data_IF_368065669880
#
_entry.id   IF_368065669880
#
_cell.length_a   1.000
_cell.length_b   1.000
_cell.length_c   1.000
_cell.angle_alpha   90.00
_cell.angle_beta   90.00
_cell.angle_gamma   90.00
#
_symmetry.space_group_name_H-M   'P 1'
#
loop_
_entity.id
_entity.type
_entity.pdbx_description
1 polymer ?
#
# COMPACT_ATOMS: atom_id res chain seq x y z
N UNK A 1 -16.26 44.13 57.25
CA UNK A 1 -17.20 44.04 56.84
C UNK A 1 -17.25 43.72 55.43
N UNK A 2 -18.19 41.75 55.35
CA UNK A 2 -17.80 41.30 53.58
C UNK A 2 -17.66 42.25 52.47
N UNK A 3 -16.95 41.44 51.54
CA UNK A 3 -17.28 40.52 50.60
C UNK A 3 -16.34 39.59 50.14
N UNK A 4 -16.56 38.16 49.59
CA UNK A 4 -16.00 37.16 49.18
C UNK A 4 -16.73 37.55 47.75
N UNK A 5 -15.69 37.56 46.44
CA UNK A 5 -16.03 36.97 45.10
C UNK A 5 -15.06 35.85 44.79
N UNK A 6 -15.22 34.68 44.60
CA UNK A 6 -14.66 33.75 43.98
C UNK A 6 -14.53 34.02 42.28
N UNK A 7 -13.48 34.10 41.85
CA UNK A 7 -13.72 33.88 40.27
C UNK A 7 -12.25 33.00 39.44
N UNK A 8 -12.44 32.28 38.92
CA UNK A 8 -11.22 31.36 38.88
C UNK A 8 -10.45 31.77 37.80
N UNK A 9 -9.18 31.24 38.20
CA UNK A 9 -7.90 31.00 37.61
C UNK A 9 -7.51 30.03 37.01
N UNK A 10 -7.33 29.71 35.60
CA UNK A 10 -7.46 28.40 34.72
C UNK A 10 -6.46 27.53 34.80
N UNK A 11 -6.35 26.54 35.16
CA UNK A 11 -5.66 25.15 34.87
C UNK A 11 -5.15 25.54 33.41
N UNK A 12 -4.05 26.14 33.39
CA UNK A 12 -3.19 25.91 32.22
C UNK A 12 -1.64 25.42 32.23
N UNK A 13 -1.24 24.38 32.51
CA UNK A 13 -0.45 23.33 33.14
C UNK A 13 -0.10 22.59 31.56
N UNK A 14 -0.19 23.23 30.50
CA UNK A 14 0.25 22.80 29.44
C UNK A 14 1.99 22.83 29.76
N UNK A 15 2.39 21.45 29.77
CA UNK A 15 3.63 21.12 29.82
C UNK A 15 4.05 21.56 28.77
N UNK A 16 4.42 22.69 28.38
CA UNK A 16 5.77 23.32 27.39
C UNK A 16 6.59 22.48 27.06
N UNK A 17 7.16 20.98 25.63
CA UNK A 17 8.06 20.25 25.62
C UNK A 17 9.02 21.10 25.32
N UNK A 18 9.88 22.12 26.24
CA UNK A 18 10.90 22.54 25.93
C UNK A 18 12.04 21.66 25.75
N UNK A 19 12.56 21.92 24.09
CA UNK A 19 13.56 21.60 23.91
C UNK A 19 14.70 21.80 25.07
N UNK A 20 15.28 20.97 25.36
CA UNK A 20 17.16 21.22 26.12
C UNK A 20 17.99 21.05 25.19
N UNK A 21 19.11 21.42 24.51
CA UNK A 21 20.26 21.49 23.96
C UNK A 21 21.32 20.40 24.28
N UNK A 22 21.63 19.74 24.22
CA UNK A 22 23.06 19.82 24.15
C UNK A 22 24.11 20.15 25.13
N UNK A 23 24.06 19.84 26.34
CA UNK A 23 25.78 20.47 26.88
C UNK A 23 27.00 20.95 25.95
N UNK A 24 27.56 21.88 26.38
CA UNK A 24 29.10 22.30 25.24
C UNK A 24 29.99 21.77 25.83
N UNK A 25 31.28 20.85 25.05
CA UNK A 25 32.13 20.32 25.53
C UNK A 25 33.00 20.40 26.97
N UNK A 26 33.01 22.22 27.28
CA UNK A 26 33.88 23.04 28.09
C UNK A 26 33.16 22.65 29.45
N UNK A 27 31.71 22.53 29.03
CA UNK A 27 30.85 22.63 30.59
C UNK A 27 30.77 20.93 31.11
N UNK A 28 30.41 19.66 29.73
CA UNK A 28 30.40 18.31 30.69
C UNK A 28 31.28 17.98 32.12
N UNK A 29 32.28 18.98 31.67
CA UNK A 29 33.50 17.70 32.46
C UNK A 29 32.82 18.69 34.31
N UNK A 30 32.70 20.10 34.38
CA UNK A 30 32.24 20.49 35.45
C UNK A 30 30.71 20.08 35.90
N UNK A 31 29.86 19.74 35.11
CA UNK A 31 28.68 19.47 35.15
C UNK A 31 29.17 17.71 36.00
N UNK A 32 29.76 17.30 35.12
CA UNK A 32 29.93 15.86 35.70
C UNK A 32 30.53 15.55 37.29
N UNK A 33 31.42 17.24 37.78
CA UNK A 33 31.75 16.95 39.05
C UNK A 33 30.61 17.44 40.26
N UNK A 34 29.50 17.87 39.81
CA UNK A 34 28.40 17.66 40.58
C UNK A 34 27.82 16.65 40.66
N UNK A 35 28.00 15.73 42.42
CA UNK A 35 27.46 14.60 42.91
C UNK A 35 25.99 14.73 42.98
N UNK A 36 25.04 15.72 43.21
CA UNK A 36 23.79 15.65 43.13
C UNK A 36 22.79 15.49 41.92
N UNK A 37 24.11 15.06 40.42
CA UNK A 37 23.50 14.58 39.52
C UNK A 37 22.61 12.93 39.82
N UNK A 38 21.28 13.39 39.29
CA UNK A 38 20.66 11.63 38.99
C UNK A 38 21.19 11.05 38.03
N UNK A 39 21.95 9.69 38.35
CA UNK A 39 22.09 8.89 36.89
C UNK A 39 21.49 9.11 35.99
N UNK A 40 19.90 9.21 36.05
CA UNK A 40 19.50 8.96 34.66
C UNK A 40 19.64 10.75 33.62
N UNK A 41 19.75 11.51 34.84
CA UNK A 41 20.42 13.07 33.87
C UNK A 41 21.40 12.56 33.26
N UNK A 42 22.23 12.16 33.88
CA UNK A 42 23.42 11.62 33.22
C UNK A 42 23.44 10.57 31.95
N UNK A 43 22.50 9.76 32.17
CA UNK A 43 22.05 8.82 30.70
C UNK A 43 21.43 9.75 29.20
N UNK A 44 20.77 10.57 30.32
CA UNK A 44 19.62 11.32 29.28
C UNK A 44 20.50 12.44 28.29
N UNK A 45 21.71 13.08 29.27
CA UNK A 45 22.76 13.83 28.47
C UNK A 45 23.60 13.23 27.64
N UNK A 46 24.08 11.58 27.83
CA UNK A 46 24.92 10.41 26.76
C UNK A 46 24.13 11.01 25.68
N UNK A 47 22.68 10.42 25.57
CA UNK A 47 21.64 10.47 24.37
C UNK A 47 21.80 11.41 24.03
N UNK A 48 21.44 12.66 24.15
CA UNK A 48 21.79 13.92 23.58
C UNK A 48 22.95 14.39 22.71
N UNK A 49 24.03 13.90 23.23
CA UNK A 49 25.61 14.11 22.96
C UNK A 49 25.39 13.37 21.80
N UNK A 50 25.29 11.67 21.66
CA UNK A 50 25.29 11.10 21.02
C UNK A 50 24.65 10.99 19.73
N UNK A 51 23.03 11.47 19.26
CA UNK A 51 22.80 12.62 18.44
C UNK A 51 22.95 13.72 17.93
N UNK A 52 23.70 13.80 18.65
CA UNK A 52 24.49 15.12 18.75
C UNK A 52 25.95 14.54 17.42
N UNK A 53 26.49 13.75 17.97
CA UNK A 53 27.94 12.82 17.41
C UNK A 53 27.30 12.70 15.81
N UNK A 54 25.82 11.53 16.04
CA UNK A 54 25.75 11.52 14.92
C UNK A 54 24.97 12.46 13.30
N UNK A 55 24.50 13.25 13.80
CA UNK A 55 24.34 14.82 12.99
C UNK A 55 25.32 15.71 12.93
N UNK A 56 26.35 15.46 13.50
CA UNK A 56 28.15 16.03 12.84
C UNK A 56 28.56 15.42 11.60
N UNK A 57 28.41 13.76 11.91
CA UNK A 57 28.83 12.96 11.16
C UNK A 57 28.18 13.51 9.64
N UNK A 58 26.74 13.34 9.28
CA UNK A 58 25.86 13.35 8.77
C UNK A 58 26.09 14.63 7.71
N UNK A 59 26.52 15.99 8.91
CA UNK A 59 26.96 17.45 8.41
C UNK A 59 28.16 17.02 7.56
N UNK A 60 29.35 16.36 7.96
CA UNK A 60 30.87 16.10 7.49
C UNK A 60 30.27 15.68 6.72
N UNK A 61 29.71 14.17 6.41
CA UNK A 61 29.76 13.33 5.22
C UNK A 61 28.88 14.20 3.53
N UNK A 62 27.74 15.01 4.07
CA UNK A 62 27.29 16.11 2.76
C UNK A 62 27.91 17.01 2.46
N UNK A 63 28.94 17.84 3.96
CA UNK A 63 30.25 18.67 3.15
C UNK A 63 31.25 18.38 2.19
N UNK A 64 31.52 17.23 3.06
CA UNK A 64 32.83 16.41 1.63
C UNK A 64 32.31 15.86 0.44
N UNK A 65 31.12 15.33 0.22
CA UNK A 65 30.42 15.30 -1.03
C UNK A 65 30.73 16.48 -1.82
N UNK A 66 30.53 17.82 -1.54
CA UNK A 66 30.03 19.02 -1.99
C UNK A 66 31.36 20.02 -2.10
N UNK A 67 33.06 18.80 -1.70
CA UNK A 67 33.69 19.53 -1.90
C UNK A 67 34.22 20.44 -1.19
N UNK A 68 33.61 20.75 0.22
CA UNK A 68 33.81 22.03 1.19
C UNK A 68 34.48 21.40 2.35
N UNK A 69 35.55 22.31 3.09
CA UNK A 69 36.18 21.79 4.08
C UNK A 69 35.32 21.60 5.53
N UNK A 70 35.94 20.97 5.84
CA UNK A 70 35.01 19.98 7.34
C UNK A 70 35.71 20.55 8.56
N UNK A 71 37.05 21.34 8.73
CA UNK A 71 37.85 21.01 9.43
C UNK A 71 37.39 21.70 10.80
N UNK A 72 36.33 22.34 11.07
CA UNK A 72 35.57 22.84 12.13
C UNK A 72 33.82 22.58 12.85
N UNK A 73 33.67 21.42 11.52
CA UNK A 73 32.83 20.19 12.23
C UNK A 73 33.50 19.15 12.53
N UNK A 74 34.36 19.00 12.20
CA UNK A 74 35.69 17.62 12.78
C UNK A 74 35.74 17.72 13.83
N UNK A 75 36.66 19.00 14.28
CA UNK A 75 36.71 19.61 15.80
C UNK A 75 35.54 19.28 16.45
N UNK A 76 34.26 20.12 16.23
CA UNK A 76 32.93 19.94 16.79
C UNK A 76 33.12 18.80 17.50
N UNK A 77 32.70 17.62 16.15
CA UNK A 77 32.82 16.24 16.70
C UNK A 77 33.81 15.45 17.23
N UNK A 78 34.80 16.02 17.67
CA UNK A 78 35.62 15.76 18.07
C UNK A 78 35.91 15.83 19.97
N UNK A 79 35.08 17.12 19.85
CA UNK A 79 34.59 17.37 21.52
C UNK A 79 34.00 17.14 21.78
N UNK A 80 32.77 16.67 21.22
CA UNK A 80 31.61 16.07 21.39
C UNK A 80 32.11 14.70 21.73
N UNK A 81 32.90 13.83 21.06
CA UNK A 81 33.53 12.63 21.57
C UNK A 81 33.61 12.24 22.54
N UNK A 82 35.11 13.80 22.91
CA UNK A 82 35.64 13.58 24.81
C UNK A 82 34.62 13.83 25.25
N UNK A 83 33.44 14.71 25.25
CA UNK A 83 32.22 14.42 25.94
C UNK A 83 31.51 13.26 26.34
N UNK A 84 30.97 12.91 25.36
CA UNK A 84 30.70 11.59 25.41
C UNK A 84 31.72 10.37 26.56
N UNK A 85 32.98 10.63 26.10
CA UNK A 85 34.02 9.70 26.97
C UNK A 85 33.63 9.87 28.40
N UNK A 86 33.69 11.24 28.59
CA UNK A 86 33.34 11.68 29.67
C UNK A 86 32.64 11.40 30.69
N UNK A 87 31.44 11.43 30.23
CA UNK A 87 30.50 10.73 30.70
C UNK A 87 30.20 9.16 31.02
N UNK A 88 30.83 8.65 29.90
CA UNK A 88 30.55 6.86 29.91
C UNK A 88 31.42 6.62 31.08
N UNK A 89 32.52 7.27 31.34
CA UNK A 89 33.22 7.33 32.46
C UNK A 89 32.83 7.38 33.88
N UNK A 90 31.77 8.48 34.14
CA UNK A 90 31.61 8.73 35.55
C UNK A 90 30.45 7.90 35.28
N UNK A 91 29.41 7.42 34.47
CA UNK A 91 28.59 6.57 34.41
C UNK A 91 29.07 5.49 35.09
N UNK A 92 30.36 4.83 34.80
CA UNK A 92 30.96 3.35 34.80
C UNK A 92 31.18 3.47 36.51
N UNK A 93 32.03 4.83 36.44
CA UNK A 93 32.31 4.72 38.23
C UNK A 93 31.56 5.39 39.22
N UNK A 94 30.20 5.16 38.59
CA UNK A 94 28.40 5.23 39.47
C UNK A 94 29.01 4.14 39.85
N UNK A 95 28.56 3.27 38.30
CA UNK A 95 28.11 1.84 39.30
C UNK A 95 29.66 0.87 39.72
N UNK A 96 30.66 1.34 39.62
CA UNK A 96 31.92 0.42 40.18
C UNK A 96 31.59 0.95 41.66
N UNK A 97 30.74 2.12 41.99
CA UNK A 97 31.25 3.07 43.05
C UNK A 97 29.80 2.20 44.19
N UNK A 98 28.79 1.43 43.40
CA UNK A 98 27.37 0.66 44.44
C UNK A 98 28.66 -0.41 45.39
N UNK A 99 28.73 -1.48 46.43
CA UNK A 99 28.97 -1.99 47.25
C UNK A 99 28.80 -2.84 46.57
N UNK A 100 29.26 -4.59 46.73
CA UNK A 100 28.92 -5.90 46.10
C UNK A 100 27.82 -6.59 46.52
N UNK A 101 26.69 -6.29 46.11
CA UNK A 101 25.75 -6.84 46.79
C UNK A 101 25.68 -7.91 45.72
N UNK A 102 25.57 -9.01 46.06
CA UNK A 102 25.24 -10.08 45.05
C UNK A 102 24.09 -10.13 43.80
N UNK A 103 24.69 -9.58 43.01
CA UNK A 103 23.84 -9.69 41.77
C UNK A 103 23.04 -10.56 41.77
N UNK A 104 22.06 -11.41 42.02
CA UNK A 104 21.12 -12.16 41.75
C UNK A 104 21.63 -11.90 40.32
N UNK A 105 22.09 -12.83 39.49
CA UNK A 105 22.67 -12.82 38.09
C UNK A 105 21.73 -12.73 37.24
N UNK A 106 20.85 -11.58 37.09
CA UNK A 106 19.76 -11.24 36.23
C UNK A 106 20.31 -11.02 34.72
N UNK A 107 21.70 -10.78 34.37
CA UNK A 107 22.35 -10.39 32.62
C UNK A 107 22.34 -11.67 32.52
N UNK A 108 22.34 -12.67 32.91
CA UNK A 108 22.18 -14.12 32.64
C UNK A 108 20.80 -14.37 32.11
N UNK A 109 19.93 -14.32 33.00
CA UNK A 109 18.75 -14.19 32.28
C UNK A 109 18.62 -13.01 31.03
N UNK A 110 18.58 -11.77 31.46
CA UNK A 110 18.57 -10.48 30.45
C UNK A 110 19.12 -10.71 28.79
N UNK A 111 20.46 -11.36 29.42
CA UNK A 111 20.93 -11.80 27.99
C UNK A 111 19.94 -13.31 27.15
N UNK A 112 19.72 -14.48 28.00
CA UNK A 112 18.61 -15.20 27.41
C UNK A 112 17.70 -15.00 27.18
N UNK A 113 16.56 -13.39 28.10
CA UNK A 113 15.55 -12.68 27.36
C UNK A 113 15.91 -12.46 25.76
N UNK A 114 16.58 -11.69 26.03
CA UNK A 114 17.04 -11.04 24.66
C UNK A 114 17.17 -12.15 23.48
N UNK A 115 18.08 -13.18 23.66
CA UNK A 115 18.35 -13.92 22.72
C UNK A 115 16.71 -14.42 22.30
N UNK A 116 16.52 -14.85 23.00
CA UNK A 116 14.73 -15.43 23.05
C UNK A 116 13.97 -14.44 22.15
N UNK A 117 14.00 -12.85 22.31
CA UNK A 117 13.24 -12.09 21.66
C UNK A 117 13.65 -12.12 20.29
N UNK A 118 15.05 -12.06 19.81
CA UNK A 118 15.62 -11.84 18.66
C UNK A 118 14.76 -13.25 18.01
N UNK A 119 15.18 -14.49 18.30
CA UNK A 119 14.81 -15.54 17.84
C UNK A 119 13.30 -15.71 17.35
N UNK A 120 12.59 -15.15 18.53
CA UNK A 120 10.77 -14.78 17.50
C UNK A 120 10.77 -14.34 17.14
N UNK A 121 12.00 -12.96 16.56
CA UNK A 121 11.82 -12.02 16.05
C UNK A 121 12.70 -12.32 14.26
N UNK A 122 13.26 -13.33 14.03
CA UNK A 122 14.10 -13.90 13.28
C UNK A 122 13.10 -14.54 12.54
N UNK A 123 11.99 -15.79 13.81
CA UNK A 123 11.22 -16.41 13.29
C UNK A 123 10.19 -16.15 12.29
N UNK A 124 9.42 -14.39 13.17
CA UNK A 124 8.57 -13.77 12.53
C UNK A 124 9.01 -13.15 11.31
N UNK A 125 10.23 -12.55 11.52
CA UNK A 125 10.41 -12.09 10.06
C UNK A 125 10.56 -13.11 8.98
N UNK A 126 11.11 -14.50 8.73
CA UNK A 126 11.39 -15.57 7.75
C UNK A 126 9.69 -15.75 7.98
N UNK A 127 8.89 -16.11 8.31
CA UNK A 127 7.76 -16.38 8.03
C UNK A 127 6.87 -15.33 7.18
N UNK A 128 7.08 -13.93 7.69
CA UNK A 128 6.46 -12.83 6.55
C UNK A 128 7.45 -12.43 5.80
N UNK A 129 8.18 -12.81 5.42
CA UNK A 129 9.24 -13.17 3.94
C UNK A 129 8.72 -14.16 3.37
N UNK A 130 8.19 -14.91 4.01
CA UNK A 130 7.97 -16.67 3.26
C UNK A 130 6.05 -16.09 2.34
N UNK A 131 5.66 -15.42 3.49
CA UNK A 131 4.12 -15.14 3.03
C UNK A 131 4.08 -14.15 2.09
N UNK A 132 4.88 -12.98 2.06
CA UNK A 132 5.62 -12.12 1.47
C UNK A 132 5.47 -12.81 -0.42
N UNK A 133 6.51 -13.51 -0.01
CA UNK A 133 6.79 -14.21 -1.29
C UNK A 133 5.88 -14.93 -2.40
N UNK A 134 5.41 -15.87 -1.13
CA UNK A 134 4.06 -16.34 -1.52
C UNK A 134 3.01 -15.73 -2.23
N UNK A 135 2.60 -14.25 -1.85
CA UNK A 135 1.98 -13.61 -2.24
C UNK A 135 2.23 -13.19 -3.51
N UNK A 136 3.20 -12.81 -3.67
CA UNK A 136 3.96 -12.25 -4.73
C UNK A 136 4.20 -13.26 -5.73
N UNK A 137 4.03 -14.20 -5.47
CA UNK A 137 3.84 -15.45 -6.87
C UNK A 137 2.65 -15.31 -7.39
N UNK A 138 1.43 -15.13 -6.35
CA UNK A 138 0.03 -15.60 -6.85
C UNK A 138 0.14 -14.41 -7.26
N UNK A 139 0.24 -13.25 -6.93
CA UNK A 139 -0.21 -11.69 -7.67
C UNK A 139 0.53 -11.88 -9.28
N UNK A 140 1.38 -12.31 -9.37
CA UNK A 140 2.46 -12.88 -10.96
C UNK A 140 1.99 -13.36 -11.45
N UNK A 141 0.87 -14.41 -10.87
CA UNK A 141 0.49 -15.34 -11.70
C UNK A 141 -1.17 -14.65 -11.94
N UNK A 142 -1.46 -13.79 -10.98
CA UNK A 142 -2.80 -13.28 -11.62
C UNK A 142 -3.03 -11.81 -12.82
N UNK A 143 -1.32 -11.67 -12.45
CA UNK A 143 -1.29 -10.87 -13.86
C UNK A 143 -1.19 -11.36 -14.99
N UNK A 144 -0.25 -12.12 -14.97
CA UNK A 144 0.12 -13.01 -16.06
C UNK A 144 -1.39 -13.75 -16.70
N UNK A 145 -1.93 -14.06 -16.25
CA UNK A 145 -3.47 -14.57 -16.04
C UNK A 145 -4.25 -13.47 -17.09
N UNK A 146 -4.00 -12.64 -16.53
CA UNK A 146 -4.73 -11.06 -17.08
C UNK A 146 -4.08 -10.41 -17.86
N UNK A 147 -3.32 -10.74 -18.23
CA UNK A 147 -2.33 -10.57 -19.18
C UNK A 147 -2.37 -11.35 -20.87
N UNK A 148 -2.75 -12.48 -20.28
CA UNK A 148 -2.74 -13.73 -21.56
C UNK A 148 -4.76 -13.41 -21.39
N UNK A 149 -5.37 -13.09 -20.58
CA UNK A 149 -6.44 -12.89 -21.21
C UNK A 149 -6.59 -11.91 -22.43
N UNK A 150 -6.17 -10.77 -21.67
CA UNK A 150 -5.56 -9.65 -22.79
C UNK A 150 -5.29 -9.84 -23.81
N UNK A 151 -4.32 -10.57 -24.04
CA UNK A 151 -3.72 -10.33 -25.25
C UNK A 151 -4.78 -11.56 -26.29
N UNK A 152 -5.22 -12.69 -25.39
CA UNK A 152 -5.97 -13.18 -26.08
C UNK A 152 -7.82 -12.67 -26.89
N UNK A 153 -8.12 -11.92 -25.86
CA UNK A 153 -8.85 -10.88 -26.17
C UNK A 153 -8.63 -9.95 -27.01
N UNK A 154 -7.50 -9.50 -27.22
CA UNK A 154 -6.34 -8.89 -28.36
C UNK A 154 -6.93 -9.84 -29.86
N UNK A 155 -5.80 -10.71 -29.50
CA UNK A 155 -6.40 -11.45 -30.83
C UNK A 155 -6.94 -11.49 -31.16
N UNK A 156 -7.93 -11.63 -30.23
CA UNK A 156 -10.09 -11.64 -31.01
C UNK A 156 -9.72 -10.90 -31.68
N UNK A 157 -9.90 -9.51 -30.93
CA UNK A 157 -9.44 -8.16 -32.09
C UNK A 157 -8.75 -7.97 -32.87
N UNK A 158 -7.65 -8.35 -33.19
CA UNK A 158 -6.33 -8.60 -33.96
C UNK A 158 -6.62 -9.54 -35.27
N UNK A 159 -7.16 -10.38 -35.05
CA UNK A 159 -7.70 -11.37 -35.83
C UNK A 159 -9.27 -10.90 -36.36
N UNK A 160 -9.43 -9.94 -35.68
CA UNK A 160 -10.88 -9.26 -36.53
C UNK A 160 -10.12 -7.77 -37.18
N UNK A 161 -9.32 -7.70 -36.62
CA UNK A 161 -8.70 -6.03 -37.79
C UNK A 161 -7.28 -7.29 -38.61
N UNK A 162 -7.25 -8.46 -39.32
CA UNK A 162 -6.12 -8.73 -39.80
C UNK A 162 -7.19 -9.78 -41.13
N UNK A 163 -7.73 -9.02 -41.74
CA UNK A 163 -8.46 -9.68 -43.03
C UNK A 163 -8.91 -10.73 -43.38
N UNK A 164 -9.32 -11.69 -42.20
CA UNK A 164 -10.42 -12.68 -41.98
C UNK A 164 -11.13 -12.65 -41.43
N UNK A 165 -11.44 -11.64 -40.50
CA UNK A 165 -12.88 -11.74 -39.62
C UNK A 165 -13.87 -10.68 -40.43
N UNK A 166 -13.56 -9.21 -41.45
CA UNK A 166 -14.08 -8.58 -42.51
C UNK A 166 -15.01 -9.38 -43.34
N UNK A 167 -14.00 -10.10 -43.51
CA UNK A 167 -14.41 -11.48 -44.84
C UNK A 167 -15.20 -12.51 -43.78
N UNK A 168 -15.55 -12.91 -42.82
CA UNK A 168 -16.53 -13.78 -42.34
C UNK A 168 -17.63 -13.21 -41.85
N UNK A 169 -17.56 -12.10 -41.47
CA UNK A 169 -19.37 -11.38 -40.89
C UNK A 169 -19.60 -10.69 -41.57
N UNK A 170 -18.68 -9.95 -42.93
CA UNK A 170 -19.48 -10.33 -44.33
C UNK A 170 -20.03 -11.43 -44.69
N UNK A 171 -19.69 -12.30 -45.33
CA UNK A 171 -19.98 -13.67 -45.24
C UNK A 171 -21.35 -13.92 -44.60
N UNK A 172 -21.21 -13.91 -43.47
CA UNK A 172 -22.73 -13.84 -42.57
C UNK A 172 -23.78 -13.24 -42.73
N UNK A 173 -22.93 -12.15 -42.83
CA UNK A 173 -24.56 -11.07 -43.47
C UNK A 173 -24.79 -11.28 -44.48
N UNK A 174 -24.10 -11.61 -45.68
CA UNK A 174 -24.33 -12.28 -46.86
C UNK A 174 -25.39 -13.11 -46.86
N UNK A 175 -25.26 -14.53 -46.14
CA UNK A 175 -25.83 -15.60 -45.59
C UNK A 175 -26.92 -15.30 -45.11
N UNK A 176 -27.14 -13.96 -44.29
CA UNK A 176 -28.32 -13.90 -43.42
C UNK A 176 -29.61 -13.38 -44.19
N UNK A 177 -28.47 -12.07 -45.05
CA UNK A 177 -29.55 -11.78 -46.11
C UNK A 177 -30.33 -12.66 -47.54
N UNK A 178 -28.95 -13.72 -47.45
CA UNK A 178 -29.79 -14.87 -48.80
C UNK A 178 -30.93 -15.06 -48.04
N UNK A 179 -30.94 -15.72 -46.94
CA UNK A 179 -32.12 -16.43 -46.12
C UNK A 179 -32.88 -15.71 -45.64
N UNK A 180 -32.76 -14.47 -45.39
CA UNK A 180 -34.00 -13.29 -45.59
C UNK A 180 -34.49 -13.41 -46.78
N UNK A 181 -34.13 -13.24 -48.42
CA UNK A 181 -34.27 -12.51 -49.31
C UNK A 181 -35.29 -14.41 -49.70
N UNK A 182 -34.55 -15.15 -48.89
CA UNK A 182 -35.41 -16.55 -49.88
C UNK A 182 -36.82 -17.13 -48.91
N UNK A 183 -36.81 -16.42 -47.62
CA UNK A 183 -38.09 -16.26 -46.80
C UNK A 183 -38.83 -14.93 -47.18
N UNK A 184 -38.65 -14.26 -47.48
CA UNK A 184 -39.36 -12.93 -48.13
C UNK A 184 -40.09 -13.43 -50.10
N UNK A 185 -39.17 -13.95 -50.50
CA UNK A 185 -39.49 -14.61 -51.94
C UNK A 185 -41.20 -15.86 -51.61
N UNK A 186 -40.91 -17.10 -50.38
CA UNK A 186 -41.67 -18.07 -49.81
C UNK A 186 -43.21 -16.87 -49.24
N UNK A 187 -42.79 -15.83 -48.93
CA UNK A 187 -43.75 -15.25 -48.01
C UNK A 187 -44.54 -14.44 -49.16
N UNK A 188 -43.63 -14.17 -50.27
CA UNK A 188 -44.74 -13.31 -51.81
C UNK A 188 -45.27 -14.60 -52.47
N UNK A 189 -44.97 -15.86 -52.15
CA UNK A 189 -45.04 -16.66 -53.05
C UNK A 189 -46.70 -17.52 -52.32
N UNK A 190 -46.59 -17.51 -51.13
CA UNK A 190 -47.38 -17.87 -50.52
C UNK A 190 -49.06 -16.60 -50.46
N UNK A 191 -48.49 -15.49 -50.53
CA UNK A 191 -49.00 -14.34 -50.84
C UNK A 191 -50.22 -14.25 -52.06
N UNK A 192 -49.39 -15.18 -53.12
CA UNK A 192 -50.12 -14.71 -54.30
C UNK A 192 -50.85 -16.16 -54.46
N UNK A 193 -50.43 -17.17 -53.65
CA UNK A 193 -51.25 -19.02 -53.91
C UNK A 193 -52.50 -18.68 -52.84
N UNK A 194 -52.27 -17.67 -51.88
CA UNK A 194 -53.16 -17.26 -51.06
C UNK A 194 -54.63 -16.01 -51.58
N UNK A 195 -54.09 -15.05 -52.62
CA UNK A 195 -54.97 -14.67 -53.49
C UNK A 195 -55.66 -15.26 -54.63
N UNK A 196 -54.89 -15.92 -55.30
CA UNK A 196 -55.57 -17.03 -56.29
C UNK A 196 -56.83 -17.66 -55.32
N UNK A 197 -56.01 -18.39 -54.48
CA UNK A 197 -57.54 -19.37 -53.87
C UNK A 197 -58.42 -18.16 -53.11
N UNK A 198 -58.43 -17.40 -52.61
CA UNK A 198 -59.48 -16.43 -52.31
C UNK A 198 -60.34 -15.99 -53.44
N UNK A 199 -59.98 -15.73 -55.05
CA UNK A 199 -60.19 -15.60 -55.90
C UNK A 199 -61.18 -16.92 -56.38
N UNK A 200 -60.75 -17.62 -56.41
CA UNK A 200 -60.92 -19.08 -57.05
C UNK A 200 -62.79 -19.19 -55.82
N UNK A 201 -61.99 -19.04 -54.46
CA UNK A 201 -63.09 -19.20 -53.61
C UNK A 201 -64.44 -17.87 -53.78
N UNK A 202 -64.29 -16.83 -54.02
CA UNK A 202 -65.03 -16.29 -54.60
C UNK A 202 -65.75 -16.35 -55.82
N UNK A 203 -64.77 -16.91 -56.76
CA UNK A 203 -65.89 -17.87 -58.17
C UNK A 203 -66.79 -18.67 -57.76
N UNK A 204 -66.56 -19.71 -57.05
CA UNK A 204 -67.10 -20.33 -56.75
C UNK A 204 -68.04 -20.53 -55.90
N UNK A 205 -68.21 -19.23 -54.83
CA UNK A 205 -68.89 -18.74 -53.86
C UNK A 205 -70.25 -17.77 -55.11
N UNK A 206 -69.74 -17.56 -56.08
CA UNK A 206 -70.37 -16.90 -57.04
C UNK A 206 -71.36 -17.64 -58.13
N UNK A 207 -70.74 -18.81 -58.45
CA UNK A 207 -71.41 -19.94 -59.31
C UNK A 207 -72.20 -20.82 -58.25
N UNK A 208 -71.84 -20.79 -56.81
CA UNK A 208 -73.21 -21.64 -55.76
C UNK A 208 -74.63 -20.77 -55.80
N UNK A 209 -74.00 -19.46 -56.02
CA UNK A 209 -75.22 -18.24 -55.28
C UNK A 209 -75.65 -18.72 -57.27
N UNK A 210 -75.37 -18.40 -58.08
CA UNK A 210 -75.66 -18.32 -59.58
C UNK A 210 -76.89 -19.72 -59.84
N UNK A 211 -76.66 -20.85 -59.41
CA UNK A 211 -77.07 -22.43 -59.12
C UNK A 211 -78.76 -22.46 -59.00
N UNK A 212 -79.62 -22.61 -59.57
CA UNK A 212 -80.98 -22.50 -58.93
C UNK A 212 -80.91 -23.96 -58.31
N UNK A 213 -81.07 -23.84 -57.22
CA UNK A 213 -81.34 -25.03 -56.37
C UNK A 213 -82.13 -26.04 -56.72
N UNK A 214 -82.15 -27.15 -57.81
CA UNK A 214 -82.55 -27.87 -58.28
C UNK A 214 -83.08 -29.43 -57.20
N UNK A 215 -82.78 -29.15 -56.39
CA UNK A 215 -83.16 -30.51 -55.41
C UNK A 215 -83.93 -29.99 -54.45
N UNK A 216 -85.13 -29.15 -54.91
CA UNK A 216 -86.57 -29.57 -54.06
C UNK A 216 -87.18 -30.02 -55.11
N UNK A 217 -87.75 -31.13 -55.78
CA UNK A 217 -89.06 -31.36 -56.08
C UNK A 217 -88.61 -33.19 -56.11
#
# INVERSE_FOLDING_TARGET
>A
MNKKKTSGHLDTTHSSCVYIPPLEGCHVEAWLEDETIAQEKIRGELTKQQFLLDLLHSKISARHERGRTTAELDEHAWQVQNSITAIKRKLKQLVDALPPVVSLDTTADSRCIEMYEEKQLMATQGMLREDISEERQKVAKLCWQLENMKQLAKEEEDSEDNKDSDDTDEQECKLEEAARSALLEEITRLRSACADLRARLEMESLTQRELPNYDSL
#
